data_IF_106582955549
#
_entry.id   IF_106582955549
#
_cell.length_a   1.000
_cell.length_b   1.000
_cell.length_c   1.000
_cell.angle_alpha   90.00
_cell.angle_beta   90.00
_cell.angle_gamma   90.00
#
_symmetry.space_group_name_H-M   'P 1'
#
loop_
_entity.id
_entity.type
_entity.pdbx_description
1 polymer ?
#
# COMPACT_ATOMS: atom_id res chain seq x y z
N UNK A 1 10.52 14.30 -40.96
CA UNK A 1 10.90 15.42 -39.51
C UNK A 1 9.69 15.19 -38.56
N UNK A 2 10.16 15.39 -37.29
CA UNK A 2 9.04 15.02 -36.12
C UNK A 2 8.33 15.56 -36.18
N UNK A 3 7.46 16.90 -36.51
CA UNK A 3 6.72 17.52 -37.20
C UNK A 3 5.59 17.10 -38.44
N UNK A 4 6.27 16.66 -39.45
CA UNK A 4 5.41 15.55 -40.10
C UNK A 4 4.84 14.34 -39.83
N UNK A 5 5.54 13.48 -38.63
CA UNK A 5 5.20 12.49 -38.13
C UNK A 5 3.95 12.56 -37.40
N UNK A 6 4.44 14.12 -35.80
CA UNK A 6 2.89 14.35 -35.39
C UNK A 6 1.67 14.57 -35.91
N UNK A 7 1.92 15.43 -37.54
CA UNK A 7 0.81 15.57 -38.27
C UNK A 7 0.23 14.20 -39.34
N UNK A 8 0.59 13.49 -39.41
CA UNK A 8 0.51 12.52 -40.46
C UNK A 8 0.26 10.96 -39.36
N UNK A 9 0.78 10.43 -38.28
CA UNK A 9 0.82 9.39 -37.77
C UNK A 9 -0.41 9.14 -37.45
N UNK A 10 -1.53 9.86 -37.04
CA UNK A 10 -2.90 9.31 -36.56
C UNK A 10 -2.96 9.89 -35.15
N UNK A 11 -3.95 9.11 -34.66
CA UNK A 11 -4.51 10.20 -33.45
C UNK A 11 -5.12 8.71 -32.35
N UNK A 12 -4.82 9.05 -31.49
CA UNK A 12 -5.56 8.16 -29.82
C UNK A 12 -6.16 9.04 -29.83
N UNK A 13 -7.34 8.51 -29.01
CA UNK A 13 -8.89 9.06 -28.93
C UNK A 13 -9.44 8.26 -27.64
N UNK A 14 -9.26 8.82 -26.32
CA UNK A 14 -9.68 8.24 -25.46
C UNK A 14 -11.31 9.37 -25.15
N UNK A 15 -12.60 8.42 -25.00
CA UNK A 15 -13.69 8.64 -24.24
C UNK A 15 -13.90 8.31 -22.89
N UNK A 16 -14.28 9.05 -22.25
CA UNK A 16 -14.32 8.64 -20.55
C UNK A 16 -15.67 9.43 -20.09
N UNK A 17 -16.80 8.30 -19.83
CA UNK A 17 -17.85 8.79 -19.12
C UNK A 17 -17.77 8.39 -17.73
N UNK A 18 -18.16 9.22 -17.03
CA UNK A 18 -17.99 9.10 -15.39
C UNK A 18 -19.38 9.55 -15.08
N UNK A 19 -19.95 8.64 -14.74
CA UNK A 19 -21.77 9.08 -14.36
C UNK A 19 -21.88 8.84 -12.64
N UNK A 20 -22.47 9.61 -11.79
CA UNK A 20 -22.54 9.47 -10.30
C UNK A 20 -24.03 9.89 -9.87
N UNK A 21 -24.62 9.02 -9.29
CA UNK A 21 -25.90 9.36 -8.87
C UNK A 21 -25.87 8.89 -7.42
N UNK A 22 -25.98 9.75 -6.67
CA UNK A 22 -26.22 9.89 -5.27
C UNK A 22 -27.96 9.75 -4.87
N UNK A 23 -28.11 8.98 -4.10
CA UNK A 23 -29.87 9.53 -3.57
C UNK A 23 -29.28 9.04 -1.82
N UNK A 24 -30.18 9.85 -1.20
CA UNK A 24 -29.95 10.10 0.19
C UNK A 24 -31.30 10.64 0.66
N UNK A 25 -31.65 9.83 1.99
CA UNK A 25 -32.93 10.13 2.73
C UNK A 25 -32.48 9.81 4.20
N UNK A 26 -33.09 11.61 4.72
CA UNK A 26 -32.85 11.58 6.15
C UNK A 26 -33.99 11.84 6.89
N UNK A 27 -34.88 10.84 7.67
CA UNK A 27 -35.65 10.97 8.60
C UNK A 27 -35.21 11.36 9.87
N UNK A 28 -35.62 12.33 10.42
CA UNK A 28 -35.72 13.04 12.17
C UNK A 28 -37.08 12.04 12.60
N UNK A 29 -36.86 11.26 13.37
CA UNK A 29 -37.44 10.00 14.49
C UNK A 29 -37.95 10.93 15.81
N UNK A 30 -37.88 11.90 15.92
CA UNK A 30 -38.06 12.63 17.39
C UNK A 30 -39.22 12.52 17.86
N UNK A 31 -40.23 12.11 17.16
CA UNK A 31 -41.56 11.90 17.72
C UNK A 31 -41.64 9.78 18.05
N UNK A 32 -40.67 9.52 18.28
CA UNK A 32 -40.16 8.04 19.02
C UNK A 32 -39.44 8.81 20.26
N UNK A 33 -38.68 9.36 19.69
CA UNK A 33 -37.68 9.90 20.98
C UNK A 33 -36.60 11.08 20.58
N UNK A 34 -36.86 12.09 21.09
CA UNK A 34 -35.61 12.97 20.65
C UNK A 34 -34.33 12.98 20.60
N UNK A 35 -33.99 13.53 19.67
CA UNK A 35 -32.36 12.85 18.90
C UNK A 35 -32.20 11.66 18.23
N UNK A 36 -33.41 11.14 17.80
CA UNK A 36 -33.12 9.95 16.49
C UNK A 36 -33.49 10.44 15.19
N UNK A 37 -32.77 9.97 14.77
CA UNK A 37 -33.02 9.96 13.20
C UNK A 37 -31.97 8.64 12.42
N UNK A 38 -32.98 8.60 10.74
CA UNK A 38 -32.29 7.56 10.48
C UNK A 38 -31.88 8.16 9.09
N UNK A 39 -30.74 7.74 8.60
CA UNK A 39 -29.87 8.39 7.18
C UNK A 39 -29.93 6.92 6.36
N UNK A 40 -30.50 7.09 4.52
CA UNK A 40 -30.35 6.08 3.98
C UNK A 40 -29.47 6.46 2.96
N UNK A 41 -28.71 6.03 1.99
CA UNK A 41 -27.77 6.53 0.86
C UNK A 41 -27.48 5.02 -0.21
N UNK A 42 -28.17 6.14 -0.97
CA UNK A 42 -27.59 5.01 -2.55
C UNK A 42 -26.80 5.64 -3.44
N UNK A 43 -25.42 5.07 -3.27
CA UNK A 43 -24.10 5.67 -4.55
C UNK A 43 -24.24 5.00 -5.29
N UNK A 44 -24.38 5.07 -6.41
CA UNK A 44 -24.16 4.43 -8.00
C UNK A 44 -23.11 5.17 -8.93
N UNK A 45 -22.25 4.41 -8.84
CA UNK A 45 -21.38 5.35 -10.23
C UNK A 45 -20.96 4.24 -11.16
N UNK A 46 -20.77 4.79 -12.46
CA UNK A 46 -20.24 4.20 -13.34
C UNK A 46 -19.29 5.17 -14.18
N UNK A 47 -17.79 4.07 -14.89
CA UNK A 47 -16.38 4.88 -15.14
C UNK A 47 -17.03 3.89 -16.53
N UNK A 48 -17.22 4.39 -17.50
CA UNK A 48 -16.95 3.53 -19.31
C UNK A 48 -16.03 4.56 -20.18
N UNK A 49 -14.94 4.16 -20.30
CA UNK A 49 -13.60 4.29 -20.98
C UNK A 49 -13.75 3.70 -22.28
N UNK A 50 -13.66 3.96 -23.22
CA UNK A 50 -13.37 3.69 -24.94
C UNK A 50 -12.08 4.81 -25.38
N UNK A 51 -10.98 3.57 -26.07
CA UNK A 51 -10.14 4.28 -26.91
C UNK A 51 -9.77 3.81 -28.32
N UNK A 52 -10.19 4.61 -28.83
CA UNK A 52 -9.63 4.57 -30.57
C UNK A 52 -8.61 4.88 -31.20
N UNK A 53 -7.64 4.22 -31.83
CA UNK A 53 -6.10 4.81 -32.49
C UNK A 53 -6.72 4.16 -33.96
N UNK A 54 -5.86 5.59 -34.46
CA UNK A 54 -5.81 5.46 -36.00
C UNK A 54 -4.25 5.72 -36.11
N UNK A 55 -3.95 4.41 -36.83
CA UNK A 55 -2.33 4.41 -36.75
C UNK A 55 -1.77 4.13 -38.59
N UNK A 56 -0.93 4.64 -39.42
CA UNK A 56 -0.41 4.95 -40.23
C UNK A 56 1.32 4.27 -40.21
N UNK A 57 1.32 2.99 -40.98
CA UNK A 57 2.53 2.28 -40.50
C UNK A 57 3.85 3.17 -41.18
N UNK A 58 3.72 3.76 -42.41
CA UNK A 58 4.66 4.12 -43.10
C UNK A 58 4.67 5.52 -43.05
N UNK A 59 5.86 6.38 -43.55
CA UNK A 59 5.79 7.90 -44.05
C UNK A 59 7.12 7.96 -44.99
N UNK A 60 6.84 8.69 -45.90
CA UNK A 60 8.31 9.07 -47.12
C UNK A 60 9.35 9.46 -45.81
N UNK A 61 10.58 8.68 -45.71
CA UNK A 61 11.65 9.44 -45.58
C UNK A 61 12.32 10.03 -46.61
N UNK A 62 13.07 11.19 -46.62
CA UNK A 62 14.17 12.24 -47.93
C UNK A 62 14.97 11.87 -46.73
N UNK A 63 16.21 12.19 -48.45
CA UNK A 63 17.21 12.28 -47.88
C UNK A 63 17.82 13.77 -48.48
N UNK A 64 18.56 14.98 -47.88
CA UNK A 64 18.93 15.93 -48.33
C UNK A 64 20.41 15.80 -49.33
N UNK A 65 20.45 15.95 -50.64
CA UNK A 65 21.07 16.50 -51.38
C UNK A 65 21.96 17.40 -51.60
N UNK A 66 22.85 17.93 -50.76
CA UNK A 66 23.47 18.94 -50.16
C UNK A 66 24.25 19.90 -51.56
N UNK A 67 24.63 18.62 -52.83
CA UNK A 67 24.69 18.94 -53.71
C UNK A 67 23.83 19.96 -54.98
N UNK A 68 22.73 19.49 -54.44
CA UNK A 68 21.96 20.22 -55.64
C UNK A 68 20.43 20.42 -54.65
N UNK A 69 20.90 20.80 -53.35
CA UNK A 69 19.84 21.34 -52.58
C UNK A 69 18.70 20.52 -52.60
N UNK A 70 17.85 19.71 -53.13
CA UNK A 70 17.25 19.11 -53.12
C UNK A 70 16.91 17.34 -52.33
N UNK A 71 15.58 17.55 -52.17
CA UNK A 71 15.44 16.33 -50.88
C UNK A 71 14.55 15.18 -51.76
N UNK A 72 15.40 14.24 -52.04
CA UNK A 72 14.82 13.11 -52.56
C UNK A 72 14.49 12.03 -51.62
N UNK A 73 13.38 11.64 -52.20
CA UNK A 73 12.45 10.19 -51.67
C UNK A 73 13.84 9.12 -51.41
N UNK A 74 13.85 8.74 -50.37
CA UNK A 74 14.78 7.42 -49.82
C UNK A 74 14.19 6.35 -50.36
N UNK A 75 14.83 5.90 -51.56
CA UNK A 75 14.36 4.53 -51.99
C UNK A 75 13.78 3.19 -51.23
N UNK A 76 14.76 2.86 -50.14
CA UNK A 76 14.64 2.19 -49.34
C UNK A 76 13.31 2.63 -48.24
N UNK A 77 12.95 3.69 -48.25
CA UNK A 77 11.67 3.89 -47.38
C UNK A 77 10.64 3.56 -48.04
N UNK A 78 9.69 2.42 -48.14
CA UNK A 78 8.42 1.89 -48.69
C UNK A 78 7.54 2.98 -48.42
N UNK A 79 7.60 3.90 -48.95
CA UNK A 79 5.67 5.06 -48.45
C UNK A 79 4.59 4.52 -49.59
N UNK A 80 3.96 3.21 -48.30
CA UNK A 80 2.85 2.97 -48.67
C UNK A 80 1.61 3.75 -48.13
N UNK A 81 0.62 4.64 -49.38
CA UNK A 81 -0.13 5.52 -48.62
C UNK A 81 -1.41 4.74 -48.20
N UNK A 82 -0.75 3.80 -47.17
CA UNK A 82 -2.52 3.13 -46.49
C UNK A 82 -3.29 3.87 -45.83
N UNK A 83 -4.49 3.28 -46.02
CA UNK A 83 -5.61 3.51 -45.04
C UNK A 83 -5.30 3.46 -43.57
N UNK A 84 -5.26 4.54 -42.64
CA UNK A 84 -4.83 3.87 -41.28
C UNK A 84 -5.49 2.80 -40.69
N UNK A 85 -4.99 2.32 -39.92
CA UNK A 85 -5.39 0.94 -39.17
C UNK A 85 -6.06 1.44 -38.01
N UNK A 86 -7.50 1.25 -38.03
CA UNK A 86 -7.97 1.72 -36.80
C UNK A 86 -8.44 0.44 -36.17
N UNK A 87 -7.39 0.42 -34.72
CA UNK A 87 -7.50 -0.10 -33.59
C UNK A 87 -8.88 0.33 -33.02
N UNK A 88 -9.33 -0.54 -32.31
CA UNK A 88 -10.71 -0.13 -30.72
C UNK A 88 -9.77 -0.82 -29.99
N UNK A 89 -9.31 -0.10 -28.82
CA UNK A 89 -8.78 -0.59 -27.41
C UNK A 89 -10.22 -1.61 -27.15
N UNK A 90 -9.23 -2.15 -25.95
CA UNK A 90 -10.56 -3.23 -25.23
C UNK A 90 -11.57 -1.51 -24.33
N UNK A 91 -12.88 -2.01 -24.41
CA UNK A 91 -13.55 -1.31 -23.64
C UNK A 91 -13.45 -1.58 -22.03
N UNK A 92 -13.33 -0.78 -21.27
CA UNK A 92 -13.20 -0.81 -20.08
C UNK A 92 -14.79 0.19 -19.05
N UNK A 93 -15.33 -0.50 -18.13
CA UNK A 93 -16.28 0.05 -18.25
C UNK A 93 -16.36 -0.58 -15.89
N UNK A 94 -16.29 0.36 -15.22
CA UNK A 94 -16.73 0.01 -13.93
C UNK A 94 -17.71 0.42 -13.51
N UNK A 95 -17.97 -0.87 -12.82
CA UNK A 95 -19.62 -0.24 -11.99
C UNK A 95 -19.73 -0.03 -10.55
N UNK A 96 -19.97 0.73 -10.16
CA UNK A 96 -20.06 0.90 -8.18
C UNK A 96 -21.36 0.81 -7.79
N UNK A 97 -21.68 -0.22 -7.01
CA UNK A 97 -22.91 0.35 -6.20
C UNK A 97 -22.92 0.25 -4.86
N UNK A 98 -22.61 1.22 -3.83
CA UNK A 98 -22.69 1.25 -2.58
C UNK A 98 -24.55 1.71 -1.51
N UNK A 99 -24.82 0.71 -0.92
CA UNK A 99 -25.45 1.17 -0.26
C UNK A 99 -25.39 1.27 1.32
N UNK A 100 -25.98 2.38 2.25
CA UNK A 100 -25.86 2.42 3.18
C UNK A 100 -26.52 2.92 4.17
N UNK A 101 -27.36 2.20 5.54
CA UNK A 101 -28.21 2.69 6.23
C UNK A 101 -27.15 2.93 7.84
N UNK A 102 -27.72 4.33 8.15
CA UNK A 102 -27.71 4.13 9.43
C UNK A 102 -29.00 4.61 10.46
N UNK A 103 -28.65 4.13 11.81
CA UNK A 103 -29.50 4.82 12.72
C UNK A 103 -28.74 5.72 13.62
N UNK A 104 -29.16 6.77 13.77
CA UNK A 104 -28.45 7.69 14.76
C UNK A 104 -28.78 8.06 15.85
N UNK A 105 -27.99 8.34 17.19
CA UNK A 105 -29.42 8.57 18.63
C UNK A 105 -27.79 9.74 18.80
N UNK A 106 -28.70 11.20 19.05
CA UNK A 106 -27.67 11.98 19.81
C UNK A 106 -29.05 13.26 20.45
N UNK A 107 -28.14 13.01 21.77
CA UNK A 107 -28.58 13.71 23.11
C UNK A 107 -28.14 14.49 24.22
N UNK A 108 -27.95 14.82 24.79
CA UNK A 108 -27.64 16.11 25.80
C UNK A 108 -28.57 15.77 27.06
N UNK A 109 -28.40 15.05 27.97
CA UNK A 109 -29.35 14.86 29.21
C UNK A 109 -28.67 15.80 30.37
N UNK A 110 -29.35 16.89 30.84
CA UNK A 110 -28.59 17.41 32.30
C UNK A 110 -27.69 18.51 31.54
N UNK A 111 -27.25 18.45 30.62
CA UNK A 111 -26.28 19.67 29.82
C UNK A 111 -25.05 19.06 30.14
N UNK A 112 -24.98 17.74 30.97
CA UNK A 112 -23.46 17.12 31.42
C UNK A 112 -23.43 16.28 30.66
N UNK A 113 -24.47 15.09 30.27
CA UNK A 113 -24.28 14.26 29.48
C UNK A 113 -24.44 13.82 28.09
N UNK A 114 -23.58 13.99 27.01
CA UNK A 114 -23.59 14.40 26.05
C UNK A 114 -23.54 12.22 25.26
N UNK A 115 -24.58 12.02 24.54
CA UNK A 115 -24.67 10.39 24.23
C UNK A 115 -25.01 10.39 22.68
N UNK A 116 -24.05 10.16 22.04
CA UNK A 116 -23.82 9.41 20.83
C UNK A 116 -23.83 8.58 20.33
N UNK A 117 -25.03 7.94 19.87
CA UNK A 117 -25.06 6.17 18.92
C UNK A 117 -25.33 6.13 17.84
N UNK A 118 -24.37 4.78 16.97
CA UNK A 118 -24.50 5.09 15.68
C UNK A 118 -24.79 3.42 15.48
N UNK A 119 -25.42 3.12 14.51
CA UNK A 119 -25.52 1.49 14.23
C UNK A 119 -25.54 2.19 12.74
N UNK A 120 -24.57 1.45 11.78
CA UNK A 120 -24.46 1.64 10.39
C UNK A 120 -24.03 0.62 9.86
N UNK A 121 -25.04 0.14 8.70
CA UNK A 121 -25.03 -0.96 8.01
C UNK A 121 -24.62 -0.51 6.77
N UNK A 122 -23.74 -1.33 5.88
CA UNK A 122 -22.69 -0.73 4.48
C UNK A 122 -22.55 -2.27 3.37
N UNK A 123 -23.14 -1.77 2.64
CA UNK A 123 -23.20 -2.61 1.53
C UNK A 123 -22.06 -2.46 -0.07
N UNK A 124 -21.16 -2.84 -0.45
CA UNK A 124 -20.56 -2.42 -1.62
C UNK A 124 -20.68 -3.63 -2.96
N UNK A 125 -20.79 -3.27 -3.84
CA UNK A 125 -20.79 -4.66 -5.09
C UNK A 125 -19.87 -3.60 -6.40
N UNK A 126 -18.62 -4.14 -6.27
CA UNK A 126 -17.78 -3.35 -7.78
C UNK A 126 -17.45 -4.37 -8.69
N UNK A 127 -18.17 -4.04 -9.95
CA UNK A 127 -17.90 -4.59 -11.07
C UNK A 127 -16.62 -4.26 -11.57
N UNK A 128 -15.61 -5.05 -12.21
CA UNK A 128 -15.03 -3.97 -13.57
C UNK A 128 -15.01 -5.24 -14.28
N UNK A 129 -15.22 -4.12 -15.58
CA UNK A 129 -15.63 -4.95 -16.98
C UNK A 129 -14.58 -4.75 -17.85
N UNK A 130 -13.95 -5.37 -17.86
CA UNK A 130 -12.60 -5.56 -19.26
C UNK A 130 -13.07 -6.60 -20.67
N UNK A 131 -13.07 -5.86 -21.80
CA UNK A 131 -13.15 -6.45 -22.77
C UNK A 131 -11.65 -6.86 -23.26
N UNK A 132 -11.09 -7.91 -22.57
CA UNK A 132 -9.84 -8.86 -22.73
C UNK A 132 -10.05 -9.78 -22.14
N UNK A 133 -9.04 -10.82 -23.50
CA UNK A 133 -9.10 -12.24 -23.09
C UNK A 133 -8.16 -12.35 -22.67
N UNK A 134 -8.39 -12.20 -21.50
CA UNK A 134 -7.27 -12.62 -20.18
C UNK A 134 -8.10 -13.70 -19.70
N UNK A 135 -6.92 -14.49 -19.78
CA UNK A 135 -7.60 -16.09 -19.25
C UNK A 135 -7.44 -16.31 -17.66
N UNK A 136 -7.24 -15.21 -16.67
CA UNK A 136 -7.20 -15.51 -15.20
C UNK A 136 -8.35 -14.96 -14.60
N UNK A 137 -8.76 -14.21 -14.59
CA UNK A 137 -9.93 -13.95 -13.97
C UNK A 137 -11.11 -13.29 -14.60
N UNK A 138 -12.39 -14.10 -14.43
CA UNK A 138 -13.96 -13.16 -15.01
C UNK A 138 -14.20 -12.24 -14.57
N UNK A 139 -13.47 -10.73 -15.48
CA UNK A 139 -13.67 -9.59 -14.62
C UNK A 139 -14.73 -9.34 -14.35
N UNK A 140 -15.95 -10.23 -14.81
CA UNK A 140 -17.76 -9.93 -14.25
C UNK A 140 -17.69 -10.05 -13.53
N UNK A 141 -17.34 -11.16 -12.46
CA UNK A 141 -17.45 -11.41 -11.16
C UNK A 141 -17.22 -10.35 -10.33
N UNK A 142 -18.64 -9.03 -9.70
CA UNK A 142 -18.52 -8.68 -8.47
C UNK A 142 -17.49 -8.33 -7.75
N UNK A 143 -16.68 -7.88 -6.93
CA UNK A 143 -16.16 -7.85 -5.25
C UNK A 143 -17.22 -7.11 -4.93
N UNK A 144 -17.99 -7.78 -3.49
CA UNK A 144 -18.35 -7.60 -2.84
C UNK A 144 -17.97 -7.53 -1.25
N UNK A 145 -18.09 -6.29 -0.31
CA UNK A 145 -17.93 -6.11 0.68
C UNK A 145 -19.34 -5.44 1.51
N UNK A 146 -19.47 -6.35 2.75
CA UNK A 146 -20.80 -5.58 3.65
C UNK A 146 -19.76 -5.83 5.24
N UNK A 147 -20.39 -4.44 5.82
CA UNK A 147 -19.81 -4.80 7.55
C UNK A 147 -21.19 -3.95 8.02
N UNK A 148 -21.62 -4.40 9.54
CA UNK A 148 -22.12 -3.46 10.34
C UNK A 148 -21.32 -2.83 11.11
N UNK A 149 -21.35 -1.43 11.53
CA UNK A 149 -20.35 -0.68 12.36
C UNK A 149 -21.23 -0.16 13.86
N UNK A 150 -20.60 -0.33 14.98
CA UNK A 150 -21.74 0.25 16.05
C UNK A 150 -20.60 1.67 16.25
N UNK A 151 -20.90 2.41 16.83
CA UNK A 151 -20.37 3.45 17.38
C UNK A 151 -20.82 4.11 18.62
N UNK A 152 -20.25 4.22 19.64
CA UNK A 152 -20.90 4.72 21.17
C UNK A 152 -20.19 5.75 21.63
N UNK A 153 -20.22 6.84 21.53
CA UNK A 153 -19.43 7.89 21.89
C UNK A 153 -20.03 8.74 23.55
N UNK A 154 -19.40 8.90 24.43
CA UNK A 154 -20.09 8.92 26.03
C UNK A 154 -18.89 10.51 26.23
N UNK A 155 -19.66 11.61 26.55
CA UNK A 155 -18.78 12.43 27.13
C UNK A 155 -19.94 13.06 28.40
N UNK A 156 -19.05 13.00 29.36
CA UNK A 156 -19.27 13.33 30.72
C UNK A 156 -18.93 15.14 31.08
N UNK A 157 -19.61 15.85 31.09
CA UNK A 157 -19.26 17.32 31.67
C UNK A 157 -18.19 17.43 30.59
N UNK A 158 -18.25 17.50 29.15
CA UNK A 158 -16.75 18.10 28.56
C UNK A 158 -15.26 17.78 29.19
N UNK A 159 -15.34 16.80 30.35
CA UNK A 159 -13.87 16.32 31.23
C UNK A 159 -13.80 14.92 30.55
N UNK A 160 -14.77 13.99 30.47
CA UNK A 160 -14.44 12.53 30.34
C UNK A 160 -14.95 12.58 29.12
N UNK A 161 -14.05 11.45 28.47
CA UNK A 161 -15.20 11.17 26.70
C UNK A 161 -14.22 9.63 26.92
N UNK A 162 -15.58 8.92 26.35
CA UNK A 162 -14.98 7.81 26.27
C UNK A 162 -15.76 7.38 24.56
N UNK A 163 -15.17 6.08 23.80
CA UNK A 163 -15.58 6.17 22.31
C UNK A 163 -15.50 4.75 22.47
N UNK A 164 -16.33 3.80 21.80
CA UNK A 164 -16.45 2.31 21.43
C UNK A 164 -16.95 2.44 20.23
N UNK A 165 -16.10 1.90 19.76
CA UNK A 165 -16.44 1.32 18.24
C UNK A 165 -16.47 0.01 17.85
N UNK A 166 -17.31 -0.53 17.36
CA UNK A 166 -17.33 -2.36 17.36
C UNK A 166 -17.82 -2.13 15.33
N UNK A 167 -17.08 -3.28 14.71
CA UNK A 167 -17.37 -3.58 13.38
C UNK A 167 -17.09 -5.11 12.90
N UNK A 168 -18.66 -5.32 12.07
CA UNK A 168 -18.19 -6.70 11.72
C UNK A 168 -17.92 -6.90 10.23
N UNK A 169 -17.37 -7.53 9.30
CA UNK A 169 -17.26 -6.50 8.35
C UNK A 169 -16.96 -8.25 7.77
N UNK A 170 -17.59 -8.29 6.28
CA UNK A 170 -17.61 -9.57 5.56
C UNK A 170 -17.00 -9.50 3.76
N UNK A 171 -16.24 -9.76 3.29
CA UNK A 171 -15.17 -9.83 2.06
C UNK A 171 -15.70 -11.32 1.39
N UNK A 172 -15.87 -11.00 0.21
CA UNK A 172 -16.20 -12.02 -0.86
C UNK A 172 -14.94 -12.40 -1.32
N UNK A 173 -13.89 -12.18 -1.15
CA UNK A 173 -12.03 -12.76 -1.29
C UNK A 173 -11.70 -13.83 -0.46
N UNK A 174 -12.69 -14.16 0.42
CA UNK A 174 -12.58 -15.40 1.54
C UNK A 174 -13.63 -16.41 1.42
N UNK A 175 -13.09 -17.55 1.92
CA UNK A 175 -14.09 -18.88 1.79
C UNK A 175 -14.90 -18.66 1.98
N UNK A 176 -16.44 -19.33 2.50
CA UNK A 176 -17.13 -19.04 3.27
C UNK A 176 -16.53 -19.96 4.58
N UNK A 177 -17.37 -19.13 5.84
CA UNK A 177 -16.94 -19.62 6.70
C UNK A 177 -15.67 -18.61 6.86
N UNK A 178 -14.77 -18.18 6.89
CA UNK A 178 -13.64 -17.10 6.99
C UNK A 178 -14.02 -15.63 6.23
N UNK A 179 -15.21 -15.43 5.90
CA UNK A 179 -15.71 -14.24 5.55
C UNK A 179 -15.25 -13.22 6.10
N UNK A 180 -15.76 -13.05 7.50
CA UNK A 180 -16.10 -12.59 8.24
C UNK A 180 -14.87 -11.71 9.52
N UNK A 181 -14.92 -11.30 9.63
CA UNK A 181 -14.08 -10.31 10.72
C UNK A 181 -14.25 -9.37 11.75
N UNK A 182 -14.54 -9.23 13.03
CA UNK A 182 -14.79 -8.86 14.16
C UNK A 182 -13.82 -7.87 14.74
N UNK A 183 -14.15 -6.27 14.89
CA UNK A 183 -12.89 -5.38 15.11
C UNK A 183 -13.29 -4.36 16.05
N UNK A 184 -13.01 -4.68 16.81
CA UNK A 184 -13.75 -3.70 18.09
C UNK A 184 -12.54 -2.50 18.52
N UNK A 185 -12.50 -1.61 18.85
CA UNK A 185 -12.00 -0.20 19.34
C UNK A 185 -12.26 0.01 20.52
N UNK A 186 -11.85 1.02 21.38
CA UNK A 186 -12.31 1.70 22.68
C UNK A 186 -11.10 3.01 22.44
N UNK A 187 -11.91 4.27 22.79
CA UNK A 187 -11.09 5.14 23.14
C UNK A 187 -11.13 6.11 24.39
N UNK A 188 -9.90 6.28 25.44
CA UNK A 188 -10.61 7.06 26.08
C UNK A 188 -10.06 9.02 26.40
N UNK A 189 -10.32 9.69 26.83
CA UNK A 189 -10.17 10.99 26.67
C UNK A 189 -10.51 11.91 27.82
N UNK A 190 -9.46 12.61 28.48
CA UNK A 190 -9.80 13.44 29.73
C UNK A 190 -9.44 14.82 29.60
N UNK A 191 -9.89 15.60 29.59
CA UNK A 191 -9.77 17.07 29.20
C UNK A 191 -9.24 17.52 30.74
N UNK A 192 -8.33 17.55 31.15
CA UNK A 192 -7.61 18.03 32.77
C UNK A 192 -7.91 19.66 33.00
N UNK A 193 -8.05 20.34 31.65
CA UNK A 193 -8.09 21.74 31.55
C UNK A 193 -9.67 22.31 32.11
N UNK A 194 -10.43 21.28 32.11
CA UNK A 194 -11.94 21.11 31.81
C UNK A 194 -12.17 21.16 33.57
N UNK A 195 -11.15 20.35 35.02
CA UNK A 195 -11.08 20.01 36.07
C UNK A 195 -10.87 21.19 36.20
N UNK A 196 -12.15 21.58 37.82
CA UNK A 196 -12.24 22.81 38.70
C UNK A 196 -11.13 23.29 39.07
N UNK A 197 -10.23 22.34 39.58
CA UNK A 197 -9.35 22.44 40.61
C UNK A 197 -8.16 22.75 39.72
N UNK A 198 -7.97 22.72 38.12
CA UNK A 198 -6.99 22.98 37.18
C UNK A 198 -7.17 24.15 37.21
N UNK A 199 -8.22 24.48 36.63
CA UNK A 199 -8.41 26.00 36.09
C UNK A 199 -8.50 27.09 37.22
N UNK A 200 -8.37 26.55 38.78
CA UNK A 200 -8.38 27.59 39.86
C UNK A 200 -6.56 27.74 39.67
N UNK A 201 -5.97 26.72 39.74
CA UNK A 201 -4.37 26.84 39.61
C UNK A 201 -3.38 27.44 38.45
N UNK A 202 -4.21 26.96 37.77
CA UNK A 202 -2.96 26.90 36.08
C UNK A 202 -3.69 27.60 35.58
N UNK A 203 -2.61 28.83 35.05
CA UNK A 203 -3.49 29.90 34.15
C UNK A 203 -2.55 29.76 32.79
N UNK A 204 -2.82 30.26 32.33
CA UNK A 204 -2.06 29.94 30.39
C UNK A 204 -2.55 29.03 30.01
N UNK A 205 -3.03 28.23 30.36
CA UNK A 205 -3.32 26.79 29.65
C UNK A 205 -4.73 26.76 29.14
N UNK A 206 -5.19 27.04 27.95
CA UNK A 206 -6.64 26.61 27.25
C UNK A 206 -7.02 25.51 27.40
N UNK A 207 -5.97 24.47 26.73
CA UNK A 207 -6.57 22.96 26.62
C UNK A 207 -5.37 22.21 27.22
N UNK A 208 -5.72 21.51 28.14
CA UNK A 208 -4.46 19.75 28.30
C UNK A 208 -6.26 18.44 28.30
N UNK A 209 -5.49 17.93 26.86
CA UNK A 209 -6.44 16.85 27.25
C UNK A 209 -5.26 15.63 27.03
N UNK A 210 -5.56 14.80 27.68
CA UNK A 210 -4.85 13.34 27.22
C UNK A 210 -6.11 12.25 26.67
N UNK A 211 -5.43 11.65 26.03
CA UNK A 211 -6.07 10.47 25.02
C UNK A 211 -5.36 9.22 24.84
N UNK A 212 -6.15 7.94 24.74
CA UNK A 212 -5.48 7.05 24.33
C UNK A 212 -6.64 6.27 23.72
N UNK A 213 -6.04 4.84 23.10
CA UNK A 213 -6.77 4.73 22.21
C UNK A 213 -6.11 3.12 22.19
N UNK A 214 -6.90 1.90 21.67
CA UNK A 214 -6.70 0.73 22.03
C UNK A 214 -8.03 -0.22 20.87
N UNK A 215 -6.83 -0.86 19.31
CA UNK A 215 -7.93 -1.38 18.72
C UNK A 215 -8.00 -2.60 17.65
N UNK A 216 -8.63 -3.15 17.20
CA UNK A 216 -8.22 -3.80 16.62
C UNK A 216 -8.60 -4.02 14.56
N UNK A 217 -8.41 -3.33 14.02
CA UNK A 217 -8.31 -3.22 12.52
C UNK A 217 -8.05 -4.80 12.00
N UNK A 218 -8.85 -4.51 10.49
CA UNK A 218 -8.60 -5.89 9.77
C UNK A 218 -8.52 -5.03 8.55
N UNK A 219 -7.97 -5.86 7.34
CA UNK A 219 -7.34 -5.73 5.97
C UNK A 219 -7.98 -6.86 5.06
N UNK A 220 -8.49 -6.76 4.11
CA UNK A 220 -9.04 -7.80 3.13
C UNK A 220 -8.21 -7.68 1.97
N UNK A 221 -7.29 -7.12 1.87
CA UNK A 221 -6.59 -6.60 1.09
C UNK A 221 -6.06 -7.91 -0.16
N UNK A 222 -5.80 -8.93 0.65
CA UNK A 222 -5.28 -9.85 0.21
C UNK A 222 -4.46 -10.32 -1.22
N UNK A 223 -3.48 -9.18 -1.12
CA UNK A 223 -2.38 -9.13 -1.64
C UNK A 223 -2.81 -8.96 -3.00
N UNK A 224 -3.73 -8.29 -2.96
CA UNK A 224 -4.80 -8.04 -4.46
C UNK A 224 -5.58 -8.99 -5.24
N UNK A 225 -5.15 -10.22 -4.44
CA UNK A 225 -6.00 -11.36 -5.39
C UNK A 225 -7.03 -11.53 -4.88
N UNK A 226 -7.72 -12.53 -5.59
CA UNK A 226 -9.07 -13.45 -5.29
C UNK A 226 -8.70 -14.85 -5.02
N UNK A 227 -9.93 -15.28 -4.27
CA UNK A 227 -10.02 -16.55 -4.79
C UNK A 227 -8.70 -17.93 -4.50
N UNK A 228 -8.07 -17.25 -3.49
CA UNK A 228 -6.46 -17.95 -2.80
C UNK A 228 -7.18 -19.14 -2.79
N UNK A 229 -8.76 -19.67 -2.67
CA UNK A 229 -8.92 -20.59 -1.61
C UNK A 229 -9.15 -21.53 -2.82
N UNK A 230 -8.92 -21.52 -3.84
CA UNK A 230 -9.82 -22.16 -5.19
C UNK A 230 -7.83 -22.73 -5.50
N UNK A 231 -7.84 -24.01 -6.09
CA UNK A 231 -7.09 -24.77 -7.05
C UNK A 231 -7.04 -23.97 -8.36
N UNK A 232 -6.09 -23.58 -8.64
CA UNK A 232 -5.14 -23.08 -10.11
C UNK A 232 -4.75 -23.61 -10.88
N UNK A 233 -5.55 -24.18 -11.98
CA UNK A 233 -4.76 -25.01 -13.29
C UNK A 233 -4.68 -24.40 -14.42
N UNK A 234 -3.29 -24.55 -14.80
CA UNK A 234 -2.57 -23.46 -15.84
C UNK A 234 -2.46 -23.87 -17.21
N UNK A 235 -2.30 -23.86 -18.25
CA UNK A 235 -1.64 -24.30 -19.66
C UNK A 235 -0.30 -24.80 -19.28
N UNK A 236 0.31 -25.99 -19.59
CA UNK A 236 1.10 -26.75 -19.32
C UNK A 236 1.53 -26.91 -20.62
N UNK A 237 3.06 -28.01 -20.72
CA UNK A 237 3.45 -27.60 -22.25
C UNK A 237 2.60 -28.21 -23.32
N UNK A 238 2.27 -27.70 -24.61
CA UNK A 238 1.52 -29.01 -25.57
C UNK A 238 2.30 -30.02 -25.98
N UNK A 239 1.63 -31.43 -26.01
CA UNK A 239 1.81 -32.51 -26.23
C UNK A 239 1.82 -32.66 -27.77
N UNK A 240 2.21 -33.41 -28.52
CA UNK A 240 2.21 -33.53 -30.19
C UNK A 240 1.93 -34.98 -30.35
N UNK A 241 0.99 -35.75 -31.18
CA UNK A 241 0.57 -36.75 -30.96
C UNK A 241 1.08 -37.47 -32.52
N UNK A 242 1.60 -36.56 -33.23
CA UNK A 242 2.14 -36.78 -34.70
C UNK A 242 3.53 -37.13 -34.70
N UNK A 243 3.85 -37.48 -36.05
CA UNK A 243 4.95 -38.01 -35.96
C UNK A 243 5.83 -37.14 -36.61
N UNK A 244 5.45 -35.54 -37.30
CA UNK A 244 5.42 -34.58 -38.22
C UNK A 244 5.42 -33.47 -37.30
N UNK A 245 5.19 -33.26 -35.56
CA UNK A 245 5.10 -32.03 -34.97
C UNK A 245 3.35 -31.04 -35.20
N UNK A 246 2.66 -31.77 -35.73
CA UNK A 246 2.24 -30.88 -36.89
C UNK A 246 0.57 -30.79 -36.43
N UNK A 247 0.12 -31.00 -35.25
CA UNK A 247 -0.83 -30.96 -34.40
C UNK A 247 -0.32 -31.04 -32.41
N UNK A 248 -0.58 -29.96 -32.02
CA UNK A 248 -0.06 -29.33 -30.65
C UNK A 248 -1.25 -29.17 -29.74
N UNK A 249 -2.02 -30.30 -28.65
CA UNK A 249 -2.42 -30.13 -28.17
C UNK A 249 -2.11 -29.51 -26.66
N UNK A 250 -2.86 -28.49 -26.52
CA UNK A 250 -2.57 -27.58 -24.95
C UNK A 250 -2.63 -29.10 -23.88
N UNK A 251 -1.68 -29.07 -23.29
CA UNK A 251 -1.47 -29.41 -21.53
C UNK A 251 -2.07 -28.67 -20.84
N UNK A 252 -2.55 -29.11 -19.61
CA UNK A 252 -2.79 -28.85 -17.69
C UNK A 252 -1.52 -29.05 -17.47
N UNK A 253 -1.35 -28.09 -15.92
CA UNK A 253 -0.42 -28.71 -14.96
C UNK A 253 -1.49 -27.85 -14.03
N UNK A 254 -1.31 -28.11 -12.79
CA UNK A 254 -1.55 -27.76 -11.35
C UNK A 254 -0.50 -26.34 -11.21
N UNK A 255 -1.55 -25.45 -11.04
CA UNK A 255 -0.76 -23.77 -10.64
C UNK A 255 -0.69 -24.33 -9.30
N UNK A 256 -0.88 -22.80 -8.90
CA UNK A 256 -0.77 -22.71 -6.74
C UNK A 256 -1.57 -23.42 -6.37
N UNK A 257 -1.17 -24.44 -5.36
CA UNK A 257 -2.38 -25.07 -4.53
C UNK A 257 -3.24 -23.88 -3.91
N UNK A 258 -4.33 -24.21 -3.92
CA UNK A 258 -5.59 -23.31 -3.17
C UNK A 258 -5.49 -23.66 -1.70
N UNK A 259 -5.79 -22.12 -0.91
CA UNK A 259 -5.62 -22.21 0.45
C UNK A 259 -7.21 -21.55 0.70
N UNK A 260 -7.60 -22.77 1.78
CA UNK A 260 -9.07 -22.77 2.40
C UNK A 260 -8.69 -21.58 3.55
N UNK A 261 -8.11 -21.21 4.56
CA UNK A 261 -7.84 -20.87 5.58
C UNK A 261 -7.04 -19.24 5.35
N UNK A 262 -7.28 -18.73 3.74
CA UNK A 262 -6.99 -17.29 3.72
C UNK A 262 -8.19 -16.22 4.50
N UNK A 263 -7.35 -15.45 5.29
CA UNK A 263 -8.45 -14.37 6.12
C UNK A 263 -7.73 -12.99 6.76
N UNK A 264 -8.95 -12.69 6.54
CA UNK A 264 -8.53 -11.53 7.39
C UNK A 264 -6.95 -11.00 7.69
N UNK A 265 -6.55 -9.87 7.25
CA UNK A 265 -4.82 -9.57 8.33
C UNK A 265 -5.42 -8.50 9.08
N UNK A 266 -5.11 -8.72 10.56
CA UNK A 266 -5.02 -8.13 11.27
C UNK A 266 -3.98 -7.35 12.30
N UNK A 267 -4.47 -5.98 12.85
CA UNK A 267 -3.46 -5.09 13.59
C UNK A 267 -4.05 -4.59 14.56
N UNK A 268 -3.17 -5.36 15.77
CA UNK A 268 -3.47 -4.26 17.27
C UNK A 268 -2.44 -3.04 17.46
N UNK A 269 -3.66 -1.64 17.29
CA UNK A 269 -3.09 -0.49 17.49
C UNK A 269 -3.37 -0.10 18.88
N UNK A 270 -2.41 0.83 19.37
CA UNK A 270 -2.24 1.57 20.91
C UNK A 270 -1.73 2.88 20.53
N UNK A 271 -2.36 4.06 21.04
CA UNK A 271 -2.31 4.95 20.69
C UNK A 271 -2.16 6.00 21.68
N UNK A 272 -1.51 6.87 22.66
CA UNK A 272 -1.36 7.32 23.53
C UNK A 272 -1.00 8.98 23.05
N UNK A 273 -1.95 10.25 23.12
CA UNK A 273 -1.54 11.38 22.97
C UNK A 273 -1.81 12.45 23.39
N UNK A 274 -1.55 13.82 23.11
CA UNK A 274 -1.34 14.83 24.32
C UNK A 274 -1.27 15.92 23.45
N UNK A 275 -2.67 16.73 23.94
CA UNK A 275 -3.10 17.64 23.13
C UNK A 275 -3.17 19.23 23.92
N UNK A 276 -2.13 19.92 23.62
CA UNK A 276 -2.28 21.33 25.03
C UNK A 276 -2.25 22.31 24.42
N UNK A 277 -3.25 23.53 24.51
CA UNK A 277 -3.03 24.88 23.80
C UNK A 277 -2.46 25.44 25.24
N UNK A 278 -1.99 26.76 24.54
CA UNK A 278 -1.50 27.95 25.63
C UNK A 278 -1.52 29.23 24.85
N UNK A 279 -2.06 29.85 26.31
CA UNK A 279 -2.11 31.77 26.16
C UNK A 279 -2.58 31.69 24.63
N UNK A 280 -3.50 31.28 23.89
CA UNK A 280 -4.49 31.73 22.59
C UNK A 280 -3.89 31.68 22.00
N UNK A 281 -2.31 30.89 21.82
CA UNK A 281 -1.87 31.56 20.55
C UNK A 281 -0.69 30.49 20.25
N UNK A 282 -0.46 29.33 21.00
CA UNK A 282 0.67 27.94 20.70
C UNK A 282 -0.31 26.47 21.12
N UNK A 283 -0.18 25.99 20.15
CA UNK A 283 -0.90 24.46 20.10
C UNK A 283 0.57 23.34 19.91
N UNK A 284 0.29 22.43 20.65
CA UNK A 284 0.99 21.01 20.37
C UNK A 284 -0.04 19.68 20.65
N UNK A 285 0.28 19.19 19.41
CA UNK A 285 -0.41 17.52 19.97
C UNK A 285 0.69 16.93 19.37
N UNK A 286 1.01 15.86 20.39
CA UNK A 286 2.01 14.68 20.03
C UNK A 286 1.21 13.26 20.82
N UNK A 287 1.85 12.17 19.93
CA UNK A 287 0.94 10.95 19.86
C UNK A 287 2.20 10.24 19.72
N UNK A 288 2.25 9.25 20.93
CA UNK A 288 2.77 7.85 20.52
C UNK A 288 2.03 6.77 20.00
N UNK A 289 2.52 5.70 19.54
CA UNK A 289 1.41 4.84 18.52
C UNK A 289 2.73 3.53 18.64
N UNK A 290 2.02 2.48 18.53
CA UNK A 290 2.28 0.72 18.46
C UNK A 290 1.62 0.41 17.70
N UNK A 291 1.77 -0.22 16.68
CA UNK A 291 1.18 -1.22 15.72
C UNK A 291 1.68 -3.10 15.80
N UNK A 292 0.97 -3.61 16.03
CA UNK A 292 1.34 -5.02 16.01
C UNK A 292 0.13 -5.96 14.96
N UNK A 293 1.01 -5.88 13.89
CA UNK A 293 -0.19 -6.74 12.92
C UNK A 293 0.43 -8.07 12.36
N UNK A 294 -0.42 -9.01 12.50
CA UNK A 294 -0.07 -10.24 12.48
C UNK A 294 -1.00 -11.01 11.46
N UNK A 295 -1.05 -12.24 11.77
CA UNK A 295 -2.17 -12.78 10.27
C UNK A 295 -1.88 -12.33 8.85
N UNK A 296 -1.05 -11.70 8.76
CA UNK A 296 -0.12 -11.04 6.99
C UNK A 296 0.06 -12.19 6.15
N UNK A 297 -0.85 -11.87 5.33
CA UNK A 297 -0.63 -12.69 4.23
C UNK A 297 0.92 -12.74 3.31
N UNK A 298 1.38 -13.88 3.14
CA UNK A 298 2.94 -14.08 2.62
C UNK A 298 3.21 -15.68 1.66
N UNK A 299 4.00 -15.37 0.95
CA UNK A 299 4.80 -16.26 -0.04
C UNK A 299 5.38 -17.92 1.19
N UNK A 300 4.94 -18.70 1.02
CA UNK A 300 6.00 -19.89 1.83
C UNK A 300 7.53 -20.20 1.48
N UNK A 301 8.37 -19.00 1.53
CA UNK A 301 9.44 -19.68 0.62
C UNK A 301 10.53 -20.89 2.11
N UNK A 302 10.09 -20.73 2.86
CA UNK A 302 10.43 -22.19 4.05
C UNK A 302 10.15 -23.77 2.91
N UNK A 303 8.96 -23.61 1.97
CA UNK A 303 8.70 -24.70 1.29
C UNK A 303 9.92 -25.40 0.35
N UNK A 304 10.53 -26.43 0.59
CA UNK A 304 11.08 -27.10 -0.74
C UNK A 304 10.65 -27.10 -1.54
N UNK A 305 11.39 -26.56 -3.20
CA UNK A 305 11.18 -27.13 -4.62
C UNK A 305 10.66 -28.23 -4.80
N UNK A 306 11.08 -29.01 -4.37
CA UNK A 306 10.73 -30.68 -4.89
C UNK A 306 9.43 -30.88 -4.28
N UNK A 307 8.22 -30.09 -4.11
CA UNK A 307 6.81 -29.47 -4.38
C UNK A 307 6.37 -29.67 -5.65
N UNK A 308 6.51 -29.52 -6.80
CA UNK A 308 6.75 -29.32 -7.86
C UNK A 308 5.66 -28.23 -8.44
N UNK A 309 4.89 -27.84 -7.28
CA UNK A 309 3.84 -26.43 -7.49
C UNK A 309 3.69 -25.69 -6.57
N UNK A 310 3.55 -24.34 -7.07
CA UNK A 310 3.18 -23.09 -6.37
C UNK A 310 2.71 -23.29 -5.04
N UNK A 311 2.70 -22.60 -4.05
CA UNK A 311 1.47 -22.86 -3.19
C UNK A 311 0.76 -21.05 -2.93
N UNK A 312 -0.39 -21.40 -2.31
CA UNK A 312 -1.10 -20.04 -1.95
C UNK A 312 -0.28 -19.03 -0.98
N UNK A 313 -0.30 -18.05 -1.06
CA UNK A 313 -0.16 -17.10 0.37
C UNK A 313 -0.51 -18.12 1.56
N UNK A 314 -0.12 -17.78 3.07
CA UNK A 314 -0.77 -18.01 3.93
C UNK A 314 -0.46 -16.89 5.21
N UNK A 315 -1.59 -16.89 6.13
CA UNK A 315 -1.72 -15.88 7.29
C UNK A 315 -0.92 -16.20 8.48
N UNK A 316 0.57 -15.60 7.99
CA UNK A 316 1.53 -16.31 9.01
C UNK A 316 2.56 -15.04 9.51
N UNK A 317 2.59 -14.16 8.85
CA UNK A 317 3.52 -13.45 8.78
C UNK A 317 3.48 -12.24 9.95
N UNK A 318 4.31 -11.48 10.65
CA UNK A 318 4.22 -10.76 11.86
C UNK A 318 4.96 -9.45 11.28
N UNK A 319 4.29 -8.05 11.82
CA UNK A 319 5.34 -6.80 11.83
C UNK A 319 5.00 -6.21 12.84
N UNK A 320 6.11 -5.42 13.27
CA UNK A 320 5.75 -4.29 14.55
C UNK A 320 6.15 -3.20 13.43
N UNK A 321 5.04 -2.10 14.37
CA UNK A 321 5.34 -0.51 13.69
C UNK A 321 5.51 0.19 14.79
N UNK A 322 6.39 1.10 15.09
CA UNK A 322 6.23 2.05 16.83
C UNK A 322 6.56 3.60 16.17
N UNK A 323 6.59 4.23 16.69
CA UNK A 323 6.54 5.63 16.08
C UNK A 323 6.16 6.88 17.30
N UNK A 324 6.62 7.85 17.52
CA UNK A 324 5.67 9.22 17.32
C UNK A 324 5.44 10.01 16.67
N UNK A 325 4.35 10.91 16.26
CA UNK A 325 4.36 12.09 15.41
C UNK A 325 3.74 13.30 16.40
N UNK A 326 3.64 14.54 15.77
CA UNK A 326 3.15 15.43 16.42
C UNK A 326 3.47 16.74 15.85
N UNK A 327 2.82 17.66 16.02
CA UNK A 327 2.17 19.16 15.62
C UNK A 327 2.49 20.43 16.50
N UNK A 328 4.08 21.15 16.21
CA UNK A 328 3.66 22.33 17.15
C UNK A 328 3.19 23.54 16.21
N UNK A 329 2.16 24.42 16.36
CA UNK A 329 1.45 25.49 15.54
C UNK A 329 1.60 26.77 16.74
N UNK A 330 2.23 27.81 16.38
CA UNK A 330 1.83 29.25 17.13
C UNK A 330 1.34 30.02 15.88
N UNK A 331 0.31 30.84 16.67
CA UNK A 331 -0.24 31.92 15.81
C UNK A 331 -0.44 32.99 16.58
N UNK A 332 -0.05 34.34 16.28
CA UNK A 332 -0.34 35.26 16.76
C UNK A 332 -0.44 36.98 16.15
N UNK A 333 -1.28 37.43 16.69
CA UNK A 333 -1.64 38.67 15.92
C UNK A 333 -1.01 40.05 16.46
N UNK A 334 -0.27 40.85 15.73
CA UNK A 334 0.58 42.02 16.21
C UNK A 334 -0.84 42.82 15.42
N UNK A 335 -1.23 43.95 16.04
CA UNK A 335 -2.14 45.13 14.85
C UNK A 335 -2.14 44.21 13.60
N UNK A 336 -2.07 44.64 12.86
CA UNK A 336 -2.21 44.18 11.61
C UNK A 336 -1.96 43.09 10.90
N UNK A 337 -0.47 42.79 11.16
CA UNK A 337 0.28 41.80 10.90
C UNK A 337 -0.17 40.35 12.04
N UNK A 338 -0.45 39.52 11.32
CA UNK A 338 -1.30 37.83 11.64
C UNK A 338 0.06 37.22 11.34
N UNK A 339 0.79 36.29 12.23
CA UNK A 339 1.88 35.22 12.26
C UNK A 339 1.18 34.36 12.44
N UNK A 340 1.79 32.81 11.38
CA UNK A 340 1.40 32.01 11.66
C UNK A 340 2.22 31.05 11.29
N UNK A 341 2.57 29.69 12.29
CA UNK A 341 3.70 29.23 11.60
C UNK A 341 3.66 27.76 12.10
N UNK A 342 3.75 26.58 11.54
CA UNK A 342 3.06 25.39 12.07
C UNK A 342 4.50 24.20 11.49
N UNK A 343 4.72 23.54 12.89
CA UNK A 343 5.69 22.23 12.50
C UNK A 343 5.30 20.78 12.85
N UNK A 344 5.27 20.48 11.81
CA UNK A 344 5.19 18.70 12.01
C UNK A 344 6.20 18.14 11.71
N UNK A 345 5.78 16.63 12.76
CA UNK A 345 7.38 15.81 12.91
C UNK A 345 6.33 14.55 12.81
N UNK A 346 7.22 13.34 12.13
CA UNK A 346 7.11 11.79 12.62
C UNK A 346 8.40 11.35 12.43
N UNK A 347 8.09 9.89 13.52
CA UNK A 347 9.18 9.53 13.48
C UNK A 347 8.59 7.69 13.48
N UNK A 348 8.84 6.73 12.56
CA UNK A 348 8.34 5.90 12.87
C UNK A 348 9.36 4.56 12.39
N UNK A 349 9.35 3.42 13.15
CA UNK A 349 10.34 2.46 12.80
C UNK A 349 9.23 0.89 13.15
N UNK A 350 9.38 0.23 11.85
CA UNK A 350 8.87 -1.01 11.61
C UNK A 350 9.99 -2.09 11.87
N UNK A 351 9.49 -3.09 12.11
CA UNK A 351 10.38 -4.40 12.19
C UNK A 351 9.68 -5.78 12.02
N UNK A 352 10.06 -6.43 10.73
CA UNK A 352 9.62 -7.65 10.62
C UNK A 352 10.00 -8.56 11.79
N UNK A 353 8.72 -9.12 12.20
CA UNK A 353 8.84 -10.53 13.13
C UNK A 353 9.21 -11.65 12.98
N UNK A 354 8.17 -12.05 11.78
CA UNK A 354 8.17 -13.37 10.85
C UNK A 354 7.55 -12.76 9.98
N UNK A 355 8.00 -13.88 8.84
CA UNK A 355 7.94 -13.70 7.05
C UNK A 355 7.39 -15.22 6.36
N UNK A 356 8.46 -16.17 7.29
CA UNK A 356 8.48 -17.40 6.56
C UNK A 356 9.32 -17.98 5.82
N UNK A 357 10.82 -16.55 5.80
CA UNK A 357 11.77 -16.83 5.53
C UNK A 357 12.61 -18.41 5.48
N UNK A 358 13.19 -18.99 3.98
CA UNK A 358 13.88 -20.00 4.19
C UNK A 358 14.86 -19.90 5.40
N UNK A 359 15.45 -20.72 6.34
CA UNK A 359 16.93 -20.63 6.93
C UNK A 359 17.85 -19.94 6.28
N UNK A 360 18.35 -19.12 6.58
CA UNK A 360 19.25 -18.61 5.91
C UNK A 360 20.50 -19.54 6.74
N UNK A 361 21.84 -19.80 5.81
CA UNK A 361 23.27 -20.07 6.69
C UNK A 361 23.88 -19.44 7.33
N UNK A 362 23.56 -18.10 7.23
CA UNK A 362 23.99 -17.37 8.68
C UNK A 362 23.33 -16.30 8.85
N UNK A 363 23.19 -15.61 9.97
CA UNK A 363 22.22 -15.02 10.79
C UNK A 363 22.05 -14.01 10.14
N UNK A 364 23.16 -13.24 9.71
CA UNK A 364 23.03 -11.79 9.28
C UNK A 364 22.56 -11.30 7.71
N UNK A 365 21.73 -12.63 6.88
CA UNK A 365 21.31 -12.45 5.37
C UNK A 365 19.63 -12.57 6.30
N UNK A 366 19.48 -12.99 7.32
CA UNK A 366 18.54 -12.56 7.85
C UNK A 366 17.62 -11.62 7.62
N UNK A 367 15.99 -11.65 6.15
CA UNK A 367 15.50 -10.30 6.77
C UNK A 367 14.53 -10.24 7.39
N UNK A 368 14.35 -11.27 8.60
CA UNK A 368 13.93 -10.96 9.73
C UNK A 368 14.39 -10.51 11.01
N UNK A 369 14.04 -9.53 11.22
CA UNK A 369 14.54 -8.81 12.52
C UNK A 369 14.63 -7.33 12.02
N UNK A 370 15.00 -6.94 10.86
CA UNK A 370 15.19 -5.59 10.44
C UNK A 370 13.99 -5.16 9.64
N UNK A 371 13.73 -3.87 9.20
CA UNK A 371 12.76 -3.31 8.76
C UNK A 371 12.35 -3.49 7.75
N UNK A 372 11.06 -3.41 6.86
CA UNK A 372 10.82 -3.56 5.71
C UNK A 372 11.68 -2.93 4.79
N UNK A 373 11.83 -3.58 3.73
CA UNK A 373 12.74 -2.53 2.85
C UNK A 373 14.03 -2.10 3.42
N UNK A 374 14.51 -2.96 4.31
CA UNK A 374 15.86 -2.98 4.40
C UNK A 374 16.32 -3.64 3.43
N UNK A 375 17.73 -2.39 2.87
CA UNK A 375 19.05 -3.29 2.13
C UNK A 375 19.96 -4.10 2.73
N UNK A 376 19.78 -5.01 1.57
CA UNK A 376 21.18 -5.66 2.07
C UNK A 376 22.51 -5.82 1.28
N UNK A 377 23.92 -5.23 1.19
CA UNK A 377 24.92 -5.06 1.08
C UNK A 377 26.41 -5.73 1.43
N UNK A 378 26.91 -5.81 0.63
CA UNK A 378 28.84 -5.61 0.97
C UNK A 378 28.67 -4.41 1.94
N UNK A 379 29.79 -4.50 3.04
CA UNK A 379 30.14 -3.67 3.81
C UNK A 379 31.20 -3.01 3.71
N UNK A 380 31.48 -2.07 2.97
CA UNK A 380 33.01 -1.47 2.27
C UNK A 380 33.59 -1.50 3.57
N UNK A 381 34.91 -1.01 3.04
CA UNK A 381 36.24 -1.50 4.44
C UNK A 381 37.52 -0.45 4.04
N UNK A 382 37.41 -0.39 2.88
CA UNK A 382 38.61 1.04 2.23
C UNK A 382 38.55 0.41 0.44
N UNK A 383 39.86 0.37 0.08
CA UNK A 383 40.33 0.06 -1.15
C UNK A 383 41.75 -1.03 -0.90
N UNK A 384 41.68 -1.67 -2.22
CA UNK A 384 42.68 -2.95 -2.35
C UNK A 384 44.34 -1.77 -2.38
N UNK A 385 45.29 -1.96 -2.01
CA UNK A 385 46.49 -1.74 -1.52
C UNK A 385 47.18 -2.13 -2.27
N UNK A 386 48.60 -1.63 -2.85
CA UNK A 386 49.55 -2.17 -3.50
C UNK A 386 50.34 -3.56 -2.69
N UNK A 387 50.24 -3.13 -1.24
CA UNK A 387 50.58 -4.48 -0.59
C UNK A 387 49.76 -5.59 -0.68
N UNK A 388 48.27 -5.53 0.19
CA UNK A 388 47.15 -6.41 -0.32
C UNK A 388 47.27 -7.14 -1.81
N UNK A 389 47.65 -6.16 -2.88
CA UNK A 389 47.80 -7.33 -4.00
C UNK A 389 48.93 -8.18 -4.00
N UNK A 390 49.97 -7.27 -3.87
CA UNK A 390 51.24 -8.28 -3.62
C UNK A 390 51.19 -9.72 -2.40
N UNK A 391 50.38 -9.68 -1.37
CA UNK A 391 49.80 -10.57 -0.43
C UNK A 391 48.96 -11.78 -1.38
N UNK A 392 47.98 -11.02 -2.07
CA UNK A 392 46.93 -11.89 -2.82
C UNK A 392 47.53 -13.00 -4.04
N UNK A 393 48.71 -11.73 -4.29
CA UNK A 393 49.51 -13.31 -5.60
C UNK A 393 50.54 -14.43 -4.84
N UNK A 394 50.70 -13.32 -3.59
CA UNK A 394 51.68 -14.60 -3.27
C UNK A 394 51.15 -15.78 -2.52
N UNK A 395 50.20 -15.67 -2.25
CA UNK A 395 49.08 -16.64 -1.21
C UNK A 395 49.06 -16.24 0.38
N UNK A 396 49.16 -15.02 0.55
CA UNK A 396 49.82 -14.87 2.27
C UNK A 396 48.13 -14.90 2.89
N UNK A 397 48.79 -16.11 4.27
CA UNK A 397 47.92 -16.58 5.05
C UNK A 397 47.18 -15.12 5.68
N UNK A 398 47.33 -14.20 5.11
CA UNK A 398 46.89 -12.63 5.90
C UNK A 398 46.52 -11.91 4.49
N UNK A 399 46.29 -12.32 3.63
CA UNK A 399 45.85 -11.83 2.44
C UNK A 399 44.36 -11.45 2.88
N UNK A 400 43.86 -10.24 1.68
CA UNK A 400 42.47 -9.69 2.20
C UNK A 400 41.62 -10.80 1.08
N UNK A 401 40.36 -10.67 1.56
CA UNK A 401 39.18 -11.83 0.86
C UNK A 401 39.44 -11.18 -0.88
N UNK A 402 39.00 -11.64 -1.65
CA UNK A 402 38.88 -11.30 -3.05
C UNK A 402 37.16 -11.53 -3.43
N UNK A 403 36.68 -10.95 -4.32
CA UNK A 403 35.35 -11.43 -4.89
C UNK A 403 35.50 -12.65 -5.87
N UNK A 404 34.41 -13.43 -5.81
CA UNK A 404 34.21 -14.67 -6.35
C UNK A 404 33.54 -14.11 -7.92
N UNK A 405 34.95 -13.45 -8.74
CA UNK A 405 35.00 -13.24 -9.88
C UNK A 405 36.30 -13.65 -10.86
N UNK A 406 35.94 -13.76 -12.18
CA UNK A 406 37.25 -13.92 -13.13
C UNK A 406 38.10 -12.91 -12.97
N UNK A 407 37.64 -11.89 -12.90
CA UNK A 407 38.47 -9.87 -13.05
C UNK A 407 39.30 -10.25 -11.75
N UNK A 408 40.66 -10.33 -11.96
CA UNK A 408 41.82 -10.28 -10.92
C UNK A 408 41.72 -9.04 -10.15
N UNK A 409 41.45 -8.81 -8.99
CA UNK A 409 41.31 -7.49 -8.43
C UNK A 409 42.58 -6.72 -8.13
N UNK A 410 42.69 -5.53 -8.73
CA UNK A 410 43.94 -4.32 -8.91
C UNK A 410 43.88 -3.20 -7.53
N UNK A 411 44.75 -2.32 -7.30
CA UNK A 411 45.07 -1.36 -6.28
C UNK A 411 44.19 -0.48 -7.06
N UNK A 412 43.41 0.10 -5.75
CA UNK A 412 42.43 0.86 -6.01
C UNK A 412 41.19 0.23 -5.80
N UNK A 413 41.01 -0.66 -6.59
CA UNK A 413 39.70 -1.06 -6.57
C UNK A 413 38.92 -1.15 -4.87
N UNK A 414 37.32 -1.35 -4.32
CA UNK A 414 36.94 -1.39 -3.78
C UNK A 414 36.97 -3.00 -2.77
N UNK A 415 37.54 -2.27 -1.62
CA UNK A 415 37.64 -3.67 -0.57
C UNK A 415 36.34 -4.01 0.51
N UNK A 416 35.66 -5.32 0.25
CA UNK A 416 34.40 -5.59 1.53
C UNK A 416 35.24 -6.31 2.27
N UNK A 417 34.00 -6.35 3.18
CA UNK A 417 34.29 -6.83 4.58
C UNK A 417 34.04 -8.81 4.27
N UNK A 418 34.95 -9.31 4.22
CA UNK A 418 34.46 -10.81 4.55
C UNK A 418 33.91 -11.36 5.90
N UNK A 419 32.18 -11.86 6.31
CA UNK A 419 31.81 -11.79 7.04
C UNK A 419 31.84 -13.33 7.80
N UNK A 420 31.82 -13.95 6.82
CA UNK A 420 32.05 -15.47 7.05
C UNK A 420 33.52 -16.42 7.11
N UNK A 421 34.67 -15.82 6.98
CA UNK A 421 36.09 -15.71 7.01
C UNK A 421 36.56 -16.77 5.98
N UNK A 422 35.73 -16.88 4.80
CA UNK A 422 36.29 -17.91 3.91
C UNK A 422 37.36 -17.71 2.99
N UNK A 423 37.64 -16.45 3.04
CA UNK A 423 38.51 -15.45 1.87
C UNK A 423 37.84 -15.46 1.09
N UNK A 424 36.49 -15.54 0.45
CA UNK A 424 35.67 -14.83 -0.90
C UNK A 424 35.18 -14.15 -0.50
N UNK A 425 34.79 -13.07 -1.21
CA UNK A 425 33.55 -12.17 -1.13
C UNK A 425 32.61 -12.40 -2.25
N UNK A 426 31.20 -12.90 -1.73
CA UNK A 426 29.82 -13.54 -2.35
C UNK A 426 28.87 -13.13 -1.60
N UNK A 427 27.68 -13.68 -1.52
CA UNK A 427 26.56 -13.51 -1.37
C UNK A 427 26.58 -13.71 -0.06
N UNK A 428 27.08 -14.61 0.84
CA UNK A 428 27.34 -15.11 2.09
C UNK A 428 27.90 -13.61 2.46
N UNK A 429 28.22 -13.00 2.74
CA UNK A 429 29.11 -11.47 3.25
C UNK A 429 28.10 -10.20 3.14
N UNK A 430 26.93 -10.38 2.23
CA UNK A 430 25.73 -9.28 2.54
C UNK A 430 25.34 -9.40 3.75
N UNK A 431 25.26 -7.83 4.29
CA UNK A 431 24.32 -7.76 5.44
C UNK A 431 23.52 -6.79 5.82
N UNK A 432 22.47 -5.92 6.28
CA UNK A 432 21.67 -5.11 6.57
C UNK A 432 22.82 -3.62 6.50
N UNK A 433 22.56 -2.67 5.22
CA UNK A 433 23.14 -1.63 5.04
C UNK A 433 22.43 -0.72 4.94
N UNK A 434 22.75 0.41 5.07
CA UNK A 434 21.95 1.86 5.39
C UNK A 434 20.55 1.92 5.67
N UNK A 435 19.98 2.70 4.98
CA UNK A 435 18.67 2.77 5.78
C UNK A 435 17.25 2.10 4.78
N UNK A 436 16.27 1.64 5.45
CA UNK A 436 15.00 1.36 4.55
C UNK A 436 14.74 2.79 3.17
N UNK A 437 14.39 2.02 2.68
CA UNK A 437 13.69 3.05 1.42
C UNK A 437 12.58 3.49 1.35
N UNK A 438 11.95 3.64 2.67
CA UNK A 438 10.94 4.43 3.12
C UNK A 438 11.38 5.45 4.61
N UNK A 439 11.65 6.68 4.20
CA UNK A 439 12.08 7.31 5.35
C UNK A 439 11.63 7.32 6.34
N UNK A 440 11.96 7.13 8.05
CA UNK A 440 11.65 6.69 9.42
C UNK A 440 11.31 7.91 10.02
N UNK A 441 11.71 8.86 9.12
CA UNK A 441 11.55 10.60 9.97
C UNK A 441 11.07 11.56 8.69
N UNK A 442 10.10 12.07 9.25
CA UNK A 442 9.58 13.07 8.62
C UNK A 442 9.48 14.48 9.10
N UNK A 443 9.66 15.66 8.58
CA UNK A 443 9.54 17.19 9.16
C UNK A 443 8.91 17.85 7.97
N UNK A 444 8.07 19.10 8.22
CA UNK A 444 7.53 19.66 7.99
C UNK A 444 7.54 21.15 8.33
N UNK A 445 7.71 22.24 7.66
CA UNK A 445 7.62 23.52 7.78
C UNK A 445 7.24 24.35 7.33
N UNK A 446 5.60 25.25 8.06
CA UNK A 446 5.25 26.32 7.37
C UNK A 446 5.40 27.43 8.07
N UNK A 447 5.45 28.52 7.66
CA UNK A 447 4.82 30.23 7.77
C UNK A 447 4.66 30.73 6.84
#
# INVERSE_FOLDING_TARGET
TLNARLANEGYNRTRRNDNNLLYSANWKMDFLTKGLSSNLRVAYSTIDENARSAWRDSYPTYHYNSATGVYNINPDGVYTKGVPAITVDPHTAIKDLNLMASINYARVFNQIHDVNAMLLFNQESKTVELDSPSWVYSPQVPTKFRGTTLKLSYKYDSRYLIDFNMAYNGSDRFKAGHRYGFFPAIGLGWAISEESWFRKHVKGVDLLKLRTSYGLVGSDVAMGNRYLYNQVYENGNSYYFSEYEAEAFPGYKEGALGNDNVTWEKAKKFDLGIDLNLFNCLSLTFDYFYDKRYDQLVYRNDIPLILGVGTSPVNIARTTNQGFDGQIGYRQKFGDFQFNTNFVFSYAKNKIVYQAEAQQLYPWLASTGHSIGQPFGYTWEGYYTPDDIAKIKAGAADAPAVPNTDIPVQAGDLKYKDLNGDGIINDYDKSAIGKPNLPNTTLGWTV
#
